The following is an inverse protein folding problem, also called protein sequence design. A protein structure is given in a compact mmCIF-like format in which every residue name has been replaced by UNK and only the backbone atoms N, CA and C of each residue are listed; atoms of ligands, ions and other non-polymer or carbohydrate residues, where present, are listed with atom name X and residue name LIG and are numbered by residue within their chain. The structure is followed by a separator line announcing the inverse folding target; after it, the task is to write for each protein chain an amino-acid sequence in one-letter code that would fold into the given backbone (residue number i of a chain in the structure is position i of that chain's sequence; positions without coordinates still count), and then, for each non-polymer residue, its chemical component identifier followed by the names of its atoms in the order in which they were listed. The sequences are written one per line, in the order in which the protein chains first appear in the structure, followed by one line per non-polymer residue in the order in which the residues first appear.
data_IF_114494324881
#
_entry.id   IF_114494324881
#
_cell.length_a   1.000
_cell.length_b   1.000
_cell.length_c   1.000
_cell.angle_alpha   90.00
_cell.angle_beta   90.00
_cell.angle_gamma   90.00
#
_symmetry.space_group_name_H-M   'P 1'
#
loop_
_entity.id
_entity.type
_entity.pdbx_description
1 polymer ?
#
# COMPACT_ATOMS: atom_id res chain seq x y z
N UNK A 1 37.36 -17.66 -29.57
CA UNK A 1 37.77 -18.52 -28.89
C UNK A 1 37.31 -17.79 -27.31
N UNK A 2 36.73 -17.39 -26.10
CA UNK A 2 37.02 -16.51 -25.27
C UNK A 2 38.13 -16.26 -24.60
N UNK A 3 39.04 -15.68 -24.19
CA UNK A 3 40.11 -15.76 -23.73
C UNK A 3 40.13 -16.02 -21.75
N UNK A 4 40.70 -16.56 -21.53
CA UNK A 4 40.53 -17.25 -20.42
C UNK A 4 40.19 -16.51 -19.62
N UNK A 5 41.59 -15.62 -19.43
CA UNK A 5 41.33 -13.78 -18.40
C UNK A 5 39.89 -13.24 -18.11
N UNK A 6 39.00 -13.51 -19.16
CA UNK A 6 37.69 -12.68 -19.02
C UNK A 6 36.52 -13.70 -18.21
N UNK A 7 36.47 -15.02 -18.53
CA UNK A 7 35.87 -16.00 -18.16
C UNK A 7 36.46 -16.22 -16.21
N UNK A 8 37.84 -15.83 -15.86
CA UNK A 8 38.14 -15.93 -14.69
C UNK A 8 37.48 -14.54 -13.87
N UNK A 9 37.08 -13.35 -14.79
CA UNK A 9 36.76 -11.98 -14.64
C UNK A 9 35.53 -12.05 -14.15
N UNK A 10 34.78 -13.12 -15.19
CA UNK A 10 33.46 -13.09 -14.70
C UNK A 10 32.84 -14.14 -13.43
N UNK A 11 33.73 -15.36 -13.62
CA UNK A 11 33.78 -16.03 -12.36
C UNK A 11 33.27 -15.17 -10.57
N UNK A 12 34.84 -14.29 -10.82
CA UNK A 12 34.89 -13.39 -9.65
C UNK A 12 34.01 -12.75 -9.30
N UNK A 13 33.48 -11.73 -10.32
CA UNK A 13 32.25 -10.73 -10.39
C UNK A 13 31.05 -11.56 -9.93
N UNK A 14 30.89 -13.10 -10.43
CA UNK A 14 29.74 -13.82 -9.49
C UNK A 14 29.27 -13.63 -8.79
N UNK A 15 30.67 -14.47 -7.99
CA UNK A 15 31.31 -14.36 -6.80
C UNK A 15 30.95 -13.93 -5.66
N UNK A 16 31.26 -12.84 -6.48
CA UNK A 16 30.97 -10.86 -5.41
C UNK A 16 29.54 -10.72 -5.42
N UNK A 17 28.74 -10.90 -6.84
CA UNK A 17 27.17 -10.81 -6.67
C UNK A 17 26.98 -11.85 -5.59
N UNK A 18 26.89 -12.97 -5.45
CA UNK A 18 26.08 -13.64 -4.69
C UNK A 18 26.71 -13.44 -3.20
N UNK A 19 27.89 -13.09 -2.71
CA UNK A 19 28.32 -12.43 -1.70
C UNK A 19 27.49 -11.38 -1.29
N UNK A 20 27.01 -10.31 -1.76
CA UNK A 20 26.30 -9.40 -1.63
C UNK A 20 25.06 -9.77 -1.46
N UNK A 21 24.26 -10.45 -2.43
CA UNK A 21 23.10 -10.91 -2.33
C UNK A 21 22.82 -11.30 -1.12
N UNK A 22 23.53 -12.43 -0.49
CA UNK A 22 23.45 -12.91 0.53
C UNK A 22 23.25 -12.57 1.79
N UNK A 23 24.33 -11.04 1.72
CA UNK A 23 23.91 -10.16 2.90
C UNK A 23 22.87 -9.03 2.95
N UNK A 24 22.37 -8.86 1.37
CA UNK A 24 21.03 -8.28 1.20
C UNK A 24 20.11 -9.05 2.14
N UNK A 25 20.25 -10.14 1.22
CA UNK A 25 18.99 -11.43 2.46
C UNK A 25 19.25 -11.24 4.13
N UNK A 26 20.07 -11.56 4.57
CA UNK A 26 20.05 -11.12 5.76
C UNK A 26 19.72 -9.74 6.49
N UNK A 27 19.74 -8.76 5.46
CA UNK A 27 19.23 -7.65 6.15
C UNK A 27 17.93 -7.42 6.10
N UNK A 28 17.67 -8.17 4.69
CA UNK A 28 16.25 -8.05 4.22
C UNK A 28 15.18 -8.40 5.47
N UNK A 29 15.63 -9.93 5.93
CA UNK A 29 14.69 -11.21 6.85
C UNK A 29 15.05 -10.24 8.18
N UNK A 30 15.94 -9.65 8.38
CA UNK A 30 15.88 -8.52 9.87
C UNK A 30 14.66 -7.81 9.95
N UNK A 31 15.11 -6.78 8.74
CA UNK A 31 13.65 -5.78 8.56
C UNK A 31 12.74 -6.33 8.62
N UNK A 32 12.16 -7.21 7.67
CA UNK A 32 11.30 -8.13 7.68
C UNK A 32 10.45 -8.65 9.25
N UNK A 33 11.30 -9.30 9.91
CA UNK A 33 10.90 -9.60 11.54
C UNK A 33 10.81 -8.18 11.92
N UNK A 34 11.53 -6.96 11.96
CA UNK A 34 10.83 -5.92 12.80
C UNK A 34 10.04 -5.37 12.25
N UNK A 35 9.11 -5.40 11.26
CA UNK A 35 8.16 -5.00 10.63
C UNK A 35 7.17 -5.67 11.03
N UNK A 36 7.29 -7.29 11.03
CA UNK A 36 6.21 -8.05 11.56
C UNK A 36 5.73 -7.83 12.64
N UNK A 37 6.96 -8.25 13.99
CA UNK A 37 6.95 -7.39 15.24
C UNK A 37 5.82 -6.05 15.60
N UNK A 38 6.15 -5.22 14.60
CA UNK A 38 5.92 -4.11 15.02
C UNK A 38 3.91 -3.67 14.62
N UNK A 39 3.88 -4.25 13.36
CA UNK A 39 2.21 -5.11 13.06
C UNK A 39 1.96 -5.47 14.04
N UNK A 40 2.33 -6.68 14.60
CA UNK A 40 1.74 -7.72 15.88
C UNK A 40 1.14 -6.83 16.78
N UNK A 41 2.58 -5.84 17.30
CA UNK A 41 1.92 -5.53 18.59
C UNK A 41 1.28 -4.01 18.17
N UNK A 42 0.50 -3.42 16.79
CA UNK A 42 -0.33 -2.46 16.66
C UNK A 42 -1.51 -2.90 16.31
N UNK A 43 -1.87 -4.84 16.17
CA UNK A 43 -2.79 -5.13 15.91
C UNK A 43 -4.30 -4.85 16.76
N UNK A 44 -3.79 -5.31 18.24
CA UNK A 44 -4.96 -4.95 18.98
C UNK A 44 -5.49 -4.17 19.28
N UNK A 45 -4.81 -3.15 19.33
CA UNK A 45 -5.40 -1.30 19.04
C UNK A 45 -6.33 -1.13 17.72
N UNK A 46 -5.63 -1.61 17.16
CA UNK A 46 -6.64 -1.50 15.55
C UNK A 46 -8.09 -2.54 15.50
N UNK A 47 -7.87 -3.37 16.39
CA UNK A 47 -9.00 -4.11 16.74
C UNK A 47 -9.99 -3.33 17.21
N UNK A 48 -10.19 -3.31 18.61
CA UNK A 48 -10.70 -2.01 19.62
C UNK A 48 -10.98 -1.02 19.30
N UNK A 49 -10.00 -0.44 18.06
CA UNK A 49 -10.45 0.71 17.01
C UNK A 49 -11.89 0.35 16.07
N UNK A 50 -11.80 -0.49 15.56
CA UNK A 50 -12.54 -1.19 15.08
C UNK A 50 -13.88 -1.48 15.66
N UNK A 51 -13.74 -2.15 16.67
CA UNK A 51 -15.25 -2.58 17.69
C UNK A 51 -15.35 -1.39 17.76
N UNK A 52 -15.13 0.06 18.49
CA UNK A 52 -15.52 1.30 19.26
C UNK A 52 -15.99 2.17 18.09
N UNK A 53 -15.42 1.76 16.57
CA UNK A 53 -16.31 2.20 15.49
C UNK A 53 -17.51 2.08 15.13
N UNK A 54 -17.67 0.38 15.30
CA UNK A 54 -19.00 -0.36 14.80
C UNK A 54 -20.03 -0.07 16.24
N UNK A 55 -19.94 -0.07 17.01
CA UNK A 55 -20.49 0.24 18.22
C UNK A 55 -21.44 1.98 18.24
N UNK A 56 -20.28 3.04 17.30
CA UNK A 56 -20.54 4.43 17.30
C UNK A 56 -21.77 4.56 16.12
N UNK A 57 -21.43 3.62 15.01
CA UNK A 57 -22.11 3.38 13.96
C UNK A 57 -23.12 2.50 13.97
N UNK A 58 -23.26 1.76 15.20
CA UNK A 58 -24.79 1.28 15.70
C UNK A 58 -25.91 2.04 16.48
N UNK A 59 -25.24 3.18 16.92
CA UNK A 59 -26.15 4.08 17.84
C UNK A 59 -26.90 4.29 16.95
N UNK A 60 -28.41 5.12 17.21
CA UNK A 60 -29.38 5.62 16.18
C UNK A 60 -29.25 7.14 16.68
N UNK A 61 -28.64 7.76 15.06
CA UNK A 61 -28.45 8.88 15.89
C UNK A 61 -29.74 9.89 15.08
N UNK A 62 -29.71 10.97 15.26
CA UNK A 62 -30.39 12.04 14.61
C UNK A 62 -29.61 12.94 13.25
N UNK A 63 -30.45 12.17 12.75
CA UNK A 63 -29.88 13.14 11.15
C UNK A 63 -29.14 14.01 10.83
N UNK A 64 -29.53 15.15 11.84
CA UNK A 64 -29.01 16.31 11.58
C UNK A 64 -27.53 16.48 12.65
N UNK A 65 -27.10 15.47 13.51
CA UNK A 65 -26.20 14.89 14.72
C UNK A 65 -24.93 14.18 13.65
N UNK A 66 -25.45 13.63 12.56
CA UNK A 66 -23.95 12.20 12.00
C UNK A 66 -22.95 12.97 11.34
N UNK A 67 -21.68 12.68 12.35
CA UNK A 67 -20.71 13.33 11.96
C UNK A 67 -20.08 12.30 10.35
N UNK A 68 -19.60 13.38 9.61
CA UNK A 68 -19.76 13.28 7.68
C UNK A 68 -18.96 12.14 7.33
N UNK A 69 -18.40 11.50 8.35
CA UNK A 69 -17.68 9.82 8.01
C UNK A 69 -18.84 8.76 8.40
N UNK A 70 -19.67 9.28 8.90
CA UNK A 70 -20.75 7.74 8.85
C UNK A 70 -21.67 8.23 8.34
N UNK A 71 -21.71 8.85 7.68
CA UNK A 71 -23.14 9.55 6.93
C UNK A 71 -23.01 8.37 5.52
N UNK A 72 -24.10 7.42 5.41
CA UNK A 72 -24.15 6.80 4.31
C UNK A 72 -24.93 7.35 2.80
N UNK A 73 -24.28 7.26 1.92
CA UNK A 73 -25.02 7.98 0.52
C UNK A 73 -24.78 7.59 -0.55
N UNK A 74 -25.44 7.40 -1.44
CA UNK A 74 -25.37 6.63 -3.14
C UNK A 74 -23.77 6.97 -3.57
N UNK A 75 -23.60 6.04 -4.11
CA UNK A 75 -22.13 5.93 -4.30
C UNK A 75 -21.79 6.44 -5.81
N UNK A 76 -21.57 7.18 -6.02
CA UNK A 76 -21.48 8.51 -7.27
C UNK A 76 -19.95 8.57 -7.94
N UNK A 77 -19.12 8.03 -6.94
CA UNK A 77 -17.54 8.45 -7.31
C UNK A 77 -16.81 7.47 -5.95
N UNK A 78 -16.01 6.84 -6.31
CA UNK A 78 -15.07 5.95 -5.70
C UNK A 78 -13.66 7.03 -5.42
N UNK A 79 -12.76 6.52 -4.03
CA UNK A 79 -11.72 6.78 -4.41
C UNK A 79 -10.73 5.24 -4.02
N UNK A 80 -9.86 5.02 -4.75
CA UNK A 80 -8.67 3.60 -3.88
C UNK A 80 -7.55 4.11 -3.80
N UNK A 81 -7.10 3.93 -2.50
CA UNK A 81 -5.49 4.16 -2.09
C UNK A 81 -5.02 2.61 -2.40
N UNK A 82 -3.78 3.04 -3.03
CA UNK A 82 -2.76 2.05 -3.73
C UNK A 82 -1.53 1.59 -3.20
N UNK A 83 -1.45 0.70 -2.47
CA UNK A 83 -0.50 1.04 -1.48
C UNK A 83 0.85 -0.06 -2.45
N UNK A 84 2.00 0.03 -2.74
CA UNK A 84 2.92 -0.63 -3.06
C UNK A 84 4.57 -0.03 -2.31
N UNK A 85 4.81 -1.03 -3.09
CA UNK A 85 7.11 -0.91 -2.57
C UNK A 85 7.27 0.58 -3.42
N UNK A 86 8.22 0.98 -3.05
CA UNK A 86 8.83 2.37 -3.74
C UNK A 86 10.40 1.41 -4.32
N UNK A 87 11.20 0.12 -4.11
CA UNK A 87 11.48 -0.89 -4.76
C UNK A 87 11.59 -1.97 -4.98
N UNK A 88 12.03 -2.47 -5.60
CA UNK A 88 11.90 -3.81 -6.46
C UNK A 88 12.80 -4.98 -5.94
N UNK A 89 13.13 -5.58 -6.50
CA UNK A 89 13.45 -7.43 -5.95
C UNK A 89 12.44 -7.72 -4.96
N UNK A 90 11.19 -7.91 -4.88
CA UNK A 90 10.45 -8.73 -4.10
C UNK A 90 9.78 -9.34 -5.17
N UNK A 91 10.52 -9.88 -5.99
CA UNK A 91 9.21 -11.32 -6.58
C UNK A 91 8.25 -10.42 -7.58
N UNK A 92 6.99 -10.89 -7.12
CA UNK A 92 5.66 -10.91 -7.76
C UNK A 92 4.92 -10.27 -7.02
N UNK A 93 5.64 -8.79 -5.87
CA UNK A 93 4.77 -8.91 -4.96
C UNK A 93 3.83 -7.22 -5.93
N UNK A 94 4.80 -6.15 -6.59
CA UNK A 94 4.19 -5.26 -7.11
C UNK A 94 3.62 -5.50 -8.72
N UNK A 95 3.94 -6.50 -8.87
CA UNK A 95 3.36 -7.04 -10.25
C UNK A 95 1.80 -7.68 -9.89
N UNK A 96 1.35 -8.33 -8.89
CA UNK A 96 0.30 -9.07 -8.81
C UNK A 96 -0.48 -7.79 -8.20
N UNK A 97 -0.32 -6.99 -7.13
CA UNK A 97 -1.22 -5.79 -6.47
C UNK A 97 -1.51 -5.18 -7.58
N UNK A 98 -0.58 -4.12 -8.50
CA UNK A 98 -1.15 -3.07 -9.34
C UNK A 98 -1.61 -4.39 -10.65
N UNK A 99 -1.66 -5.63 -10.64
CA UNK A 99 -3.04 -6.18 -11.59
C UNK A 99 -4.24 -6.02 -11.03
N UNK A 100 -4.51 -6.51 -9.75
CA UNK A 100 -5.68 -6.78 -9.06
C UNK A 100 -6.28 -5.37 -8.97
N UNK A 101 -5.61 -4.28 -8.62
CA UNK A 101 -5.58 -3.09 -8.14
C UNK A 101 -6.45 -2.27 -9.79
N UNK A 102 -5.96 -2.91 -11.14
CA UNK A 102 -5.99 -2.12 -12.49
C UNK A 102 -7.63 -3.14 -12.88
N UNK A 103 -7.97 -4.15 -12.44
CA UNK A 103 -8.81 -5.03 -12.38
C UNK A 103 -10.02 -4.69 -12.11
N UNK A 104 -9.42 -3.75 -10.54
CA UNK A 104 -10.80 -3.50 -9.88
C UNK A 104 -11.26 -2.35 -10.11
N UNK A 105 -10.34 -1.74 -10.72
CA UNK A 105 -10.99 -0.17 -11.35
C UNK A 105 -11.58 -0.52 -12.16
N UNK A 106 -11.19 -1.67 -13.15
CA UNK A 106 -11.62 -1.78 -14.62
C UNK A 106 -13.59 -1.94 -14.14
N UNK A 107 -13.44 -2.84 -13.37
CA UNK A 107 -14.85 -3.10 -12.95
C UNK A 107 -15.91 -2.70 -11.88
N UNK A 108 -15.45 -1.38 -11.82
CA UNK A 108 -16.41 -0.08 -11.42
C UNK A 108 -16.83 0.76 -12.52
N UNK A 109 -18.25 0.82 -12.39
CA UNK A 109 -19.11 1.38 -13.13
C UNK A 109 -19.52 3.01 -12.62
N UNK A 110 -18.56 3.62 -11.66
CA UNK A 110 -18.02 4.98 -11.49
C UNK A 110 -17.22 5.71 -11.82
N UNK A 111 -16.96 6.50 -11.31
CA UNK A 111 -15.31 7.57 -11.68
C UNK A 111 -14.54 7.11 -10.45
N UNK A 112 -13.56 6.92 -10.86
CA UNK A 112 -12.21 6.35 -9.84
C UNK A 112 -11.28 7.39 -9.61
N UNK A 113 -11.46 8.01 -8.33
CA UNK A 113 -9.76 8.58 -7.70
C UNK A 113 -8.48 7.65 -7.65
N UNK A 114 -7.58 7.91 -7.75
CA UNK A 114 -6.51 7.37 -7.49
C UNK A 114 -5.70 7.68 -6.72
N UNK A 115 -5.19 7.39 -5.47
CA UNK A 115 -4.23 8.07 -4.86
C UNK A 115 -3.46 6.62 -4.37
N UNK A 116 -1.92 7.00 -4.66
CA UNK A 116 -0.81 6.15 -4.98
C UNK A 116 0.14 6.46 -3.84
N UNK A 117 0.47 5.26 -3.18
CA UNK A 117 1.39 5.17 -2.00
C UNK A 117 2.74 4.20 -2.86
N UNK A 118 4.08 4.75 -2.95
CA UNK A 118 4.58 4.13 -3.00
C UNK A 118 5.10 4.59 -5.04
N UNK A 119 6.33 4.30 -5.49
CA UNK A 119 6.70 4.06 -6.75
C UNK A 119 6.33 3.30 -7.50
N UNK A 120 5.81 2.06 -7.30
CA UNK A 120 6.26 1.46 -8.27
C UNK A 120 4.53 0.88 -8.63
N UNK A 121 3.83 1.51 -7.33
CA UNK A 121 1.87 1.74 -8.08
C UNK A 121 1.62 2.67 -9.39
N UNK A 122 2.37 4.11 -8.38
CA UNK A 122 2.54 5.13 -9.32
C UNK A 122 2.78 4.84 -10.78
N UNK A 123 4.07 4.84 -10.72
CA UNK A 123 4.62 4.03 -12.09
C UNK A 123 3.81 3.33 -13.41
N UNK A 124 3.07 2.44 -12.23
CA UNK A 124 2.28 1.31 -13.32
C UNK A 124 0.91 1.80 -13.36
N UNK A 125 0.51 2.62 -12.68
CA UNK A 125 -0.85 3.42 -12.78
C UNK A 125 -0.84 4.62 -13.90
N UNK A 126 0.45 5.26 -14.11
CA UNK A 126 0.30 6.68 -14.19
C UNK A 126 1.09 6.16 -16.04
N UNK A 127 1.48 4.88 -15.79
CA UNK A 127 1.77 4.20 -17.58
C UNK A 127 0.40 3.85 -18.51
N UNK A 128 -0.47 3.20 -17.88
CA UNK A 128 -1.58 3.25 -18.10
C UNK A 128 -2.54 3.87 -18.37
N UNK A 129 -2.37 5.66 -18.18
CA UNK A 129 -3.04 6.88 -18.25
C UNK A 129 -4.43 6.84 -17.35
N UNK A 130 -4.24 6.19 -16.08
CA UNK A 130 -4.89 6.69 -15.09
C UNK A 130 -4.71 8.32 -14.30
N UNK A 131 -5.62 8.77 -14.46
CA UNK A 131 -5.76 10.00 -13.58
C UNK A 131 -5.09 9.71 -12.17
N UNK A 132 -4.10 10.67 -11.51
CA UNK A 132 -3.56 9.99 -9.75
C UNK A 132 -4.16 11.81 -9.19
N UNK A 133 -4.70 11.52 -8.55
CA UNK A 133 -4.88 12.52 -7.65
C UNK A 133 -4.15 12.82 -6.38
N UNK A 134 -3.04 12.10 -6.11
CA UNK A 134 -1.81 12.26 -5.04
C UNK A 134 -1.02 10.97 -5.20
N UNK A 135 -0.04 11.22 -4.84
CA UNK A 135 1.06 10.93 -4.63
C UNK A 135 2.02 10.83 -3.85
N UNK A 136 2.20 9.42 -3.18
CA UNK A 136 3.50 9.72 -2.08
C UNK A 136 4.47 8.49 -2.02
N UNK A 137 5.57 9.14 -1.86
CA UNK A 137 6.66 7.76 -2.21
C UNK A 137 7.85 8.27 -1.47
N UNK A 138 8.82 7.42 -1.49
CA UNK A 138 10.04 7.51 0.03
C UNK A 138 9.78 7.51 1.44
N UNK A 139 8.18 6.78 1.79
CA UNK A 139 8.12 6.67 3.05
C UNK A 139 8.86 5.99 4.22
N UNK A 140 10.00 5.72 3.39
CA UNK A 140 11.03 4.67 3.90
C UNK A 140 10.45 3.70 4.57
N UNK A 141 12.26 2.53 6.05
CA UNK A 141 11.47 1.44 6.50
C UNK A 141 10.87 2.03 7.27
N UNK A 142 10.21 2.89 8.07
CA UNK A 142 9.53 3.11 9.27
C UNK A 142 8.75 4.25 9.12
N UNK A 143 7.42 4.13 8.54
CA UNK A 143 6.66 5.14 8.41
C UNK A 143 5.99 5.73 9.50
N UNK A 144 5.86 7.10 10.46
CA UNK A 144 5.21 7.06 11.43
C UNK A 144 4.10 8.21 10.77
N UNK A 145 3.37 8.36 12.22
CA UNK A 145 1.85 8.79 11.90
C UNK A 145 2.25 10.41 11.39
N UNK A 146 3.10 11.16 11.19
CA UNK A 146 3.68 12.08 10.39
C UNK A 146 3.32 12.03 9.09
N UNK A 147 4.23 10.89 8.21
CA UNK A 147 3.90 10.15 7.21
C UNK A 147 2.63 9.76 6.48
N UNK A 148 2.45 9.21 7.72
CA UNK A 148 0.71 8.56 6.72
C UNK A 148 -0.69 9.56 7.01
N UNK A 149 -0.71 10.56 7.90
CA UNK A 149 -1.28 11.61 8.00
C UNK A 149 -1.96 12.46 6.85
N UNK A 150 -0.91 12.76 5.72
CA UNK A 150 -1.27 13.61 4.57
C UNK A 150 -2.21 12.47 3.52
N UNK A 151 -1.41 11.17 3.84
CA UNK A 151 -2.42 10.56 2.94
C UNK A 151 -4.43 9.99 3.08
N UNK A 152 -4.06 9.86 5.13
CA UNK A 152 -5.16 10.03 5.63
C UNK A 152 -6.36 11.34 4.56
N UNK A 153 -5.62 12.49 4.99
CA UNK A 153 -6.12 13.81 5.19
C UNK A 153 -6.91 14.12 3.41
N UNK A 154 -5.57 13.60 2.33
CA UNK A 154 -6.19 13.60 1.46
C UNK A 154 -8.14 12.96 0.98
N UNK A 155 -8.04 11.70 2.08
CA UNK A 155 -9.04 11.00 1.81
C UNK A 155 -10.37 11.58 2.36
N UNK A 156 -9.98 12.06 3.71
CA UNK A 156 -10.99 12.54 4.67
C UNK A 156 -11.18 13.54 4.00
N UNK A 157 -10.67 14.36 3.50
CA UNK A 157 -11.02 15.86 3.19
C UNK A 157 -12.14 15.75 1.69
N UNK A 158 -11.34 14.93 0.90
CA UNK A 158 -12.25 14.49 -0.01
C UNK A 158 -13.76 14.01 -0.01
N UNK A 159 -14.01 13.00 1.07
CA UNK A 159 -14.86 12.47 1.46
C UNK A 159 -16.13 13.76 2.43
N UNK A 160 -15.25 14.41 3.27
CA UNK A 160 -15.89 15.51 3.75
C UNK A 160 -16.33 16.86 3.25
N UNK A 161 -15.90 16.82 1.82
CA UNK A 161 -16.33 17.67 0.42
C UNK A 161 -17.22 17.21 -0.36
N UNK A 162 -17.74 16.35 -0.23
CA UNK A 162 -18.26 15.13 -1.26
C UNK A 162 -18.21 14.65 -2.29
N UNK A 163 -16.51 15.02 -2.59
CA UNK A 163 -15.77 14.40 -3.87
C UNK A 163 -15.63 13.06 -4.13
N UNK A 164 -15.81 12.42 -3.19
CA UNK A 164 -16.00 10.99 -3.18
C UNK A 164 -16.82 10.41 -2.36
N UNK A 165 -17.33 9.08 -2.34
CA UNK A 165 -18.49 8.52 -1.91
C UNK A 165 -18.31 7.60 -1.01
N UNK A 166 -16.96 6.84 -1.26
CA UNK A 166 -16.78 5.54 -0.99
C UNK A 166 -15.53 5.64 -0.78
N UNK A 167 -14.34 4.81 0.13
CA UNK A 167 -13.46 4.76 -0.21
C UNK A 167 -12.57 3.48 -0.24
N UNK A 168 -11.91 3.35 -0.90
CA UNK A 168 -11.09 1.26 -1.14
C UNK A 168 -9.73 1.83 -0.69
N UNK A 169 -9.10 0.26 0.38
CA UNK A 169 -7.82 0.06 0.73
C UNK A 169 -6.79 -1.00 0.01
N UNK A 170 -6.15 -0.91 -0.88
CA UNK A 170 -5.36 -2.19 -2.05
C UNK A 170 -3.74 -1.91 -1.64
N UNK A 171 -4.20 -2.97 -0.62
CA UNK A 171 -2.62 -3.47 -0.43
C UNK A 171 -2.30 -5.30 0.11
N UNK A 172 -1.62 -5.50 0.10
CA UNK A 172 -1.02 -6.93 0.39
C UNK A 172 -0.90 -7.05 1.77
N UNK A 173 -1.47 -8.24 2.38
CA UNK A 173 -1.17 -8.17 3.79
C UNK A 173 -0.89 -9.80 3.69
N UNK A 174 0.52 -9.99 4.75
CA UNK A 174 1.20 -11.32 4.81
C UNK A 174 0.18 -11.85 5.88
N UNK A 175 0.07 -12.97 5.66
CA UNK A 175 -0.99 -13.94 6.55
C UNK A 175 0.41 -15.35 6.82
N UNK A 176 0.37 -15.23 8.11
CA UNK A 176 1.96 -16.58 8.26
C UNK A 176 0.65 -17.53 8.47
N UNK A 177 1.58 -18.57 7.41
CA UNK A 177 0.45 -20.32 7.24
C UNK A 177 1.07 -20.87 8.38
N UNK A 178 2.35 -20.40 9.29
CA UNK A 178 2.77 -21.25 10.27
C UNK A 178 1.59 -21.06 11.47
N UNK A 179 0.30 -21.57 11.97
CA UNK A 179 -0.30 -21.93 12.97
C UNK A 179 0.58 -22.75 13.99
#
# INVERSE_FOLDING_TARGET
MIPIQVIRRRIRSIKNTAKITKAMEMIAASKMRQAQFRVLAARPYAEKMREVMADLAAQPQAEEETHPLLQHREVKRITVIHITADRGLCGGLNANINRRTAGFILEQKVPVNLTTVGRKGRDFMSRYGREIRAEFTQLGDKPSLIDTTPISRVVIDDYTNKLIDQGYLAYTQFISTVT
#
